data_IF_903288137618
#
_entry.id   IF_903288137618
#
_cell.length_a   1.000
_cell.length_b   1.000
_cell.length_c   1.000
_cell.angle_alpha   90.00
_cell.angle_beta   90.00
_cell.angle_gamma   90.00
#
_symmetry.space_group_name_H-M   'P 1'
#
loop_
_entity.id
_entity.type
_entity.pdbx_description
1 polymer ?
#
# COMPACT_ATOMS: atom_id res chain seq x y z
N UNK A 1 -12.04 -12.25 3.98
CA UNK A 1 -11.67 -11.29 3.28
C UNK A 1 -12.45 -9.68 4.22
N UNK A 2 -13.54 -9.85 4.07
CA UNK A 2 -13.98 -8.25 4.82
C UNK A 2 -12.99 -7.66 6.13
N UNK A 3 -12.43 -8.39 7.03
CA UNK A 3 -12.06 -7.95 8.00
C UNK A 3 -10.23 -7.72 7.29
N UNK A 4 -9.64 -8.12 6.41
CA UNK A 4 -8.26 -8.14 5.38
C UNK A 4 -8.79 -6.47 4.74
N UNK A 5 -10.31 -6.22 4.09
CA UNK A 5 -9.97 -5.26 3.60
C UNK A 5 -10.67 -4.23 4.86
N UNK A 6 -11.11 -4.32 5.62
CA UNK A 6 -11.14 -3.28 6.71
C UNK A 6 -9.85 -2.63 7.34
N UNK A 7 -9.19 -3.65 7.94
CA UNK A 7 -7.97 -3.73 7.95
C UNK A 7 -6.85 -2.52 7.30
N UNK A 8 -6.76 -3.04 5.66
CA UNK A 8 -5.98 -2.55 4.82
C UNK A 8 -6.48 -0.67 4.76
N UNK A 9 -7.67 -0.71 4.59
CA UNK A 9 -8.77 0.68 4.32
C UNK A 9 -7.90 1.48 5.85
N UNK A 10 -8.18 1.07 7.00
CA UNK A 10 -8.02 1.65 7.90
C UNK A 10 -6.37 1.93 8.18
N UNK A 11 -5.21 1.17 8.03
CA UNK A 11 -4.08 0.90 7.60
C UNK A 11 -3.44 2.32 6.90
N UNK A 12 -4.61 2.80 5.96
CA UNK A 12 -4.14 3.47 4.57
C UNK A 12 -4.77 4.89 5.22
N UNK A 13 -5.94 4.96 6.08
CA UNK A 13 -6.81 6.44 6.56
C UNK A 13 -5.57 6.62 7.75
N UNK A 14 -5.00 5.64 8.53
CA UNK A 14 -4.44 5.91 9.72
C UNK A 14 -2.73 6.60 9.07
N UNK A 15 -2.36 5.87 8.37
CA UNK A 15 -0.59 6.36 7.77
C UNK A 15 -1.02 8.17 7.50
N UNK A 16 -1.99 8.10 6.34
CA UNK A 16 -2.73 9.60 6.54
C UNK A 16 -2.67 10.48 7.40
N UNK A 17 -3.45 9.93 8.32
CA UNK A 17 -3.67 11.21 9.49
C UNK A 17 -2.04 11.03 10.37
N UNK A 18 -1.25 10.23 10.59
CA UNK A 18 -0.30 10.18 11.11
C UNK A 18 1.24 11.12 10.38
N UNK A 19 0.68 11.03 8.61
CA UNK A 19 1.54 11.90 8.22
C UNK A 19 0.99 13.18 8.25
N UNK A 20 0.28 13.85 8.34
CA UNK A 20 -0.27 15.12 8.01
C UNK A 20 -1.29 15.75 9.46
N UNK A 21 -1.44 15.34 10.44
CA UNK A 21 -2.02 15.99 11.37
C UNK A 21 -1.12 15.53 13.07
N UNK A 22 -0.46 14.13 13.25
CA UNK A 22 1.02 14.09 13.77
C UNK A 22 2.25 14.78 13.75
N UNK A 23 2.34 14.14 12.31
CA UNK A 23 3.94 14.99 11.89
C UNK A 23 3.84 15.56 10.91
N UNK A 24 3.37 16.64 11.08
CA UNK A 24 3.52 17.47 10.02
C UNK A 24 5.04 18.45 10.01
N UNK A 25 5.46 18.31 10.89
CA UNK A 25 6.67 18.98 11.90
C UNK A 25 7.69 17.84 11.65
N UNK A 26 7.88 16.55 11.28
CA UNK A 26 8.65 15.84 11.51
C UNK A 26 9.62 15.48 9.93
N UNK A 27 10.38 15.34 9.62
CA UNK A 27 10.84 14.37 8.22
C UNK A 27 10.02 13.66 8.32
N UNK A 28 9.74 12.97 6.88
CA UNK A 28 8.75 11.71 5.82
C UNK A 28 9.61 10.75 6.39
N UNK A 29 11.02 10.61 6.43
CA UNK A 29 11.31 9.12 6.15
C UNK A 29 11.52 8.84 7.92
N UNK A 30 11.87 9.77 8.88
CA UNK A 30 11.87 9.25 10.07
C UNK A 30 10.54 8.88 10.62
N UNK A 31 9.44 9.08 10.51
CA UNK A 31 7.74 8.33 10.81
C UNK A 31 7.93 7.42 10.20
N UNK A 32 8.17 7.13 8.55
CA UNK A 32 7.95 5.87 7.67
C UNK A 32 9.18 4.53 8.68
N UNK A 33 10.45 5.55 8.98
CA UNK A 33 11.13 4.21 9.65
C UNK A 33 10.39 3.81 11.15
N UNK A 34 10.04 4.65 11.82
CA UNK A 34 9.04 4.39 12.94
C UNK A 34 7.97 3.37 12.89
N UNK A 35 7.26 3.29 11.73
CA UNK A 35 6.15 2.99 11.42
C UNK A 35 6.84 1.15 10.68
N UNK A 36 7.88 1.32 10.04
CA UNK A 36 8.22 0.21 9.79
C UNK A 36 8.84 -1.01 10.86
N UNK A 37 9.76 0.10 11.63
CA UNK A 37 10.12 -0.72 12.85
C UNK A 37 8.85 -1.37 13.82
N UNK A 38 7.93 -0.77 13.69
CA UNK A 38 6.37 -1.33 14.94
C UNK A 38 6.13 -2.49 13.82
N UNK A 39 5.86 -2.40 12.57
CA UNK A 39 5.86 -3.15 11.42
C UNK A 39 6.40 -4.80 11.59
N UNK A 40 7.72 -4.70 11.97
CA UNK A 40 8.81 -5.92 11.80
C UNK A 40 8.66 -6.32 13.13
N UNK A 41 8.72 -5.59 14.24
CA UNK A 41 8.22 -6.00 15.52
C UNK A 41 7.14 -6.88 15.65
N UNK A 42 5.97 -6.39 15.09
CA UNK A 42 4.67 -7.17 14.82
C UNK A 42 4.72 -8.63 14.36
N UNK A 43 5.26 -8.10 12.99
CA UNK A 43 5.79 -9.77 12.07
C UNK A 43 6.28 -10.64 12.97
N UNK A 44 7.44 -10.33 13.67
CA UNK A 44 8.34 -11.17 14.51
C UNK A 44 7.74 -11.89 15.93
N UNK A 45 6.55 -10.64 16.57
CA UNK A 45 5.72 -11.50 17.13
C UNK A 45 4.51 -12.51 16.85
N UNK A 46 4.19 -12.27 15.61
CA UNK A 46 2.82 -13.09 14.96
C UNK A 46 3.86 -14.35 14.46
N UNK A 47 5.07 -14.15 13.76
CA UNK A 47 6.14 -15.17 13.63
C UNK A 47 6.00 -16.59 14.60
N UNK A 48 6.77 -15.77 15.75
CA UNK A 48 7.03 -16.45 16.73
C UNK A 48 5.52 -17.01 17.84
N UNK A 49 4.90 -16.23 17.18
CA UNK A 49 3.16 -16.85 17.89
C UNK A 49 2.51 -17.84 17.46
N UNK A 50 2.86 -17.90 15.90
CA UNK A 50 2.50 -18.87 15.17
C UNK A 50 3.21 -20.18 15.34
N UNK A 51 4.61 -19.80 15.31
CA UNK A 51 5.44 -21.26 15.44
C UNK A 51 5.05 -22.15 16.85
N UNK A 52 5.17 -21.60 17.45
CA UNK A 52 4.61 -21.73 18.99
C UNK A 52 3.18 -21.90 19.03
N UNK A 53 2.22 -22.03 18.40
CA UNK A 53 0.78 -22.50 18.36
C UNK A 53 0.52 -23.82 17.08
N UNK A 54 1.51 -23.83 16.29
CA UNK A 54 1.63 -24.75 14.86
C UNK A 54 2.25 -26.16 15.36
N UNK A 55 3.49 -26.02 16.34
CA UNK A 55 4.70 -26.78 16.78
C UNK A 55 4.32 -27.79 17.54
N UNK A 56 2.62 -28.22 17.56
CA UNK A 56 2.31 -29.42 17.94
C UNK A 56 2.68 -30.39 16.80
N UNK A 57 3.47 -30.20 15.27
CA UNK A 57 3.32 -30.91 14.50
C UNK A 57 4.35 -30.70 12.89
N UNK A 58 5.05 -29.40 12.79
CA UNK A 58 5.81 -29.01 11.64
C UNK A 58 6.79 -28.69 11.80
N UNK A 59 8.16 -29.21 10.73
CA UNK A 59 9.49 -28.70 10.71
C UNK A 59 9.44 -27.66 9.33
N UNK A 60 8.75 -26.47 10.04
CA UNK A 60 8.45 -25.35 9.06
C UNK A 60 9.52 -24.27 8.95
N UNK A 61 10.63 -24.87 10.12
CA UNK A 61 12.22 -24.01 9.70
C UNK A 61 13.23 -24.72 9.63
N UNK A 62 12.83 -26.36 9.41
CA UNK A 62 14.17 -27.27 9.30
C UNK A 62 14.55 -27.30 7.60
N UNK A 63 12.91 -26.81 7.13
CA UNK A 63 13.39 -26.91 5.01
C UNK A 63 13.53 -25.47 4.77
N UNK A 64 14.03 -24.59 5.60
CA UNK A 64 14.63 -23.23 4.96
C UNK A 64 15.72 -23.02 4.68
N UNK A 65 16.03 -23.45 3.04
CA UNK A 65 16.96 -23.14 2.08
C UNK A 65 18.00 -21.59 2.70
N UNK A 66 18.93 -22.00 3.41
CA UNK A 66 19.48 -20.54 3.22
C UNK A 66 19.95 -19.52 2.06
N UNK A 67 20.10 -20.30 1.10
CA UNK A 67 20.79 -19.85 -0.15
C UNK A 67 18.85 -18.72 -1.13
N UNK A 68 18.21 -19.48 -0.01
CA UNK A 68 17.07 -18.38 -0.77
C UNK A 68 17.56 -17.01 -0.64
N UNK A 69 17.75 -16.35 0.07
CA UNK A 69 17.86 -15.43 0.81
C UNK A 69 18.81 -14.66 0.06
N UNK A 70 19.68 -15.27 -0.89
CA UNK A 70 20.65 -14.81 -1.30
C UNK A 70 20.57 -14.56 -2.91
N UNK A 71 19.38 -15.31 -3.65
CA UNK A 71 19.05 -15.51 -5.13
C UNK A 71 18.18 -14.27 -5.66
N UNK A 72 19.09 -13.51 -6.83
CA UNK A 72 18.72 -12.09 -7.01
C UNK A 72 17.59 -11.74 -7.34
N UNK A 73 16.56 -12.90 -7.62
CA UNK A 73 14.94 -12.64 -7.73
C UNK A 73 14.48 -12.19 -6.17
N UNK A 74 14.85 -12.96 -5.64
CA UNK A 74 14.28 -12.24 -4.33
C UNK A 74 14.51 -10.82 -4.13
N UNK A 75 15.55 -10.87 -3.80
CA UNK A 75 16.12 -9.56 -3.54
C UNK A 75 15.68 -8.47 -4.55
N UNK A 76 15.49 -8.92 -5.99
CA UNK A 76 14.87 -7.54 -6.92
C UNK A 76 13.43 -7.28 -6.35
N UNK A 77 12.76 -8.36 -5.88
CA UNK A 77 10.96 -8.85 -5.58
C UNK A 77 10.75 -7.53 -4.32
N UNK A 78 12.31 -7.71 -3.09
CA UNK A 78 11.84 -7.35 -1.78
C UNK A 78 12.38 -5.67 -2.29
N UNK A 79 13.33 -5.84 -2.91
CA UNK A 79 13.87 -4.11 -3.27
C UNK A 79 12.89 -3.21 -3.62
N UNK A 80 11.79 -3.93 -4.73
CA UNK A 80 10.31 -3.20 -5.51
C UNK A 80 8.87 -2.95 -4.58
N UNK A 81 9.58 -3.85 -3.69
CA UNK A 81 8.64 -3.84 -2.63
C UNK A 81 8.46 -2.52 -1.72
N UNK A 82 9.97 -2.61 -1.55
CA UNK A 82 10.27 -1.43 -0.72
C UNK A 82 9.75 -0.45 -1.12
N UNK A 83 10.66 -0.10 -2.14
CA UNK A 83 10.32 1.20 -3.16
C UNK A 83 8.40 1.64 -3.51
N UNK A 84 7.98 0.63 -3.14
CA UNK A 84 6.16 1.33 -3.35
C UNK A 84 5.74 1.48 -2.50
N UNK A 85 6.53 0.81 -1.05
CA UNK A 85 5.78 1.35 0.27
C UNK A 85 6.72 2.84 0.79
N UNK A 86 7.71 3.19 -0.11
CA UNK A 86 8.26 4.50 0.19
C UNK A 86 7.62 5.23 -0.73
N UNK A 87 7.26 5.32 -1.65
CA UNK A 87 6.18 5.96 -2.77
C UNK A 87 5.36 6.05 -2.23
N UNK A 88 4.28 4.90 -1.60
CA UNK A 88 2.96 5.55 -0.80
C UNK A 88 3.16 6.15 -0.39
N UNK A 89 4.41 6.46 0.93
CA UNK A 89 4.35 7.01 1.96
C UNK A 89 4.29 8.60 1.33
N UNK A 90 5.27 9.02 0.68
CA UNK A 90 5.01 10.09 -0.37
C UNK A 90 3.91 10.48 -0.90
N UNK A 91 3.22 9.44 -1.54
CA UNK A 91 1.79 9.97 -1.75
C UNK A 91 0.57 10.42 -0.55
N UNK A 92 0.85 9.82 -0.19
CA UNK A 92 0.09 9.72 1.00
C UNK A 92 0.11 11.35 1.86
N UNK A 93 1.75 11.74 1.72
CA UNK A 93 2.13 13.20 2.38
C UNK A 93 1.86 14.10 1.04
N UNK A 94 1.31 13.78 0.39
CA UNK A 94 0.81 14.67 -0.84
C UNK A 94 -0.32 14.85 -1.46
N UNK A 95 -1.15 13.58 -1.60
CA UNK A 95 -2.40 13.59 -1.38
C UNK A 95 -3.19 12.46 -0.87
N UNK A 96 -4.89 12.30 -0.32
CA UNK A 96 -5.10 11.38 -0.03
C UNK A 96 -5.17 9.71 -0.42
N UNK A 97 -5.72 8.90 1.24
CA UNK A 97 -6.15 7.41 0.64
C UNK A 97 -6.47 7.16 -0.24
N UNK A 98 -7.78 8.26 -0.41
CA UNK A 98 -8.51 7.54 -1.74
C UNK A 98 -8.48 7.99 -3.11
N UNK A 99 -7.21 9.01 -3.26
CA UNK A 99 -6.88 9.07 -4.24
C UNK A 99 -5.51 7.96 -4.69
N UNK A 100 -4.74 7.43 -3.43
CA UNK A 100 -3.81 6.54 -3.76
C UNK A 100 -4.91 5.16 -4.24
N UNK A 101 -5.71 5.08 -3.83
CA UNK A 101 -6.59 3.45 -4.13
C UNK A 101 -7.07 3.86 -5.53
N UNK A 102 -6.89 5.06 -6.11
CA UNK A 102 -7.39 5.20 -7.26
C UNK A 102 -6.03 5.39 -8.28
N UNK A 103 -5.10 5.56 -7.94
CA UNK A 103 -3.60 5.59 -8.43
C UNK A 103 -3.00 4.03 -8.94
N UNK A 104 -3.90 3.19 -7.43
CA UNK A 104 -3.22 1.62 -7.51
C UNK A 104 -4.01 1.15 -8.57
N UNK A 105 -4.79 1.44 -8.82
CA UNK A 105 -6.22 0.65 -9.47
C UNK A 105 -5.66 1.30 -11.30
N UNK A 106 -4.96 2.29 -11.50
CA UNK A 106 -4.38 2.72 -12.45
C UNK A 106 -3.56 2.32 -13.12
N UNK A 107 -2.54 2.05 -12.16
CA UNK A 107 -1.28 1.09 -12.09
C UNK A 107 -1.59 -0.36 -12.85
N UNK A 108 -2.79 -1.24 -11.74
CA UNK A 108 -3.18 -2.38 -12.50
C UNK A 108 -3.91 -1.89 -13.84
N UNK A 109 -4.18 -1.56 -14.36
CA UNK A 109 -4.75 -1.18 -16.35
C UNK A 109 -3.23 -1.47 -16.50
N UNK A 110 -2.33 -0.11 -16.66
CA UNK A 110 -1.64 -0.31 -17.37
C UNK A 110 -0.61 -1.44 -16.98
N UNK A 111 -0.53 -2.23 -16.15
CA UNK A 111 0.69 -3.39 -16.40
C UNK A 111 -0.65 -4.34 -17.11
N UNK A 112 -1.62 -4.65 -17.25
CA UNK A 112 -2.66 -5.18 -17.72
C UNK A 112 -2.46 -4.66 -19.56
N UNK A 113 -2.49 -3.78 -19.97
CA UNK A 113 -2.10 -3.34 -21.71
C UNK A 113 -0.68 -3.80 -21.51
N UNK A 114 0.33 -3.45 -20.76
CA UNK A 114 1.98 -3.97 -20.90
C UNK A 114 1.95 -5.59 -21.47
N UNK A 115 1.18 -6.13 -20.17
CA UNK A 115 1.05 -7.53 -20.47
C UNK A 115 0.90 -8.23 -21.86
N UNK A 116 -0.17 -7.51 -22.05
CA UNK A 116 -1.05 -7.40 -23.34
C UNK A 116 0.37 -7.35 -24.62
N UNK A 117 0.91 -6.40 -24.78
CA UNK A 117 1.94 -5.79 -25.24
C UNK A 117 2.93 -6.78 -25.51
N UNK A 118 3.25 -7.22 -24.55
CA UNK A 118 5.03 -7.69 -24.08
C UNK A 118 4.52 -9.26 -24.13
N UNK A 119 3.88 -9.93 -23.58
CA UNK A 119 3.51 -11.15 -23.49
C UNK A 119 2.51 -12.03 -24.60
N UNK A 120 1.51 -11.31 -25.30
CA UNK A 120 0.73 -11.58 -26.50
C UNK A 120 -0.58 -12.51 -25.97
N UNK A 121 -0.82 -12.39 -24.30
CA UNK A 121 -1.79 -12.66 -23.23
C UNK A 121 -3.22 -12.70 -24.09
N UNK A 122 -4.09 -13.04 -24.50
CA UNK A 122 -5.77 -13.09 -25.23
C UNK A 122 -6.24 -12.23 -24.58
N UNK A 123 -6.51 -10.81 -24.24
CA UNK A 123 -7.83 -10.32 -23.41
C UNK A 123 -9.04 -10.72 -23.93
N UNK A 124 -9.74 -10.94 -23.40
CA UNK A 124 -11.12 -11.42 -23.06
C UNK A 124 -11.88 -10.24 -22.89
N UNK A 125 -13.01 -10.15 -23.57
CA UNK A 125 -14.05 -8.99 -23.13
C UNK A 125 -14.53 -8.68 -22.03
N UNK A 126 -14.37 -9.67 -21.22
CA UNK A 126 -14.58 -9.39 -19.35
C UNK A 126 -13.77 -8.33 -18.67
N UNK A 127 -12.26 -8.46 -19.17
CA UNK A 127 -10.98 -7.60 -18.88
C UNK A 127 -10.89 -6.17 -19.68
N UNK A 128 -11.64 -5.72 -20.72
CA UNK A 128 -11.82 -4.40 -21.68
C UNK A 128 -13.10 -4.01 -20.58
N UNK A 129 -13.99 -4.41 -20.32
CA UNK A 129 -15.24 -4.18 -19.71
C UNK A 129 -15.06 -3.46 -18.16
N UNK A 130 -13.96 -4.40 -17.76
CA UNK A 130 -13.48 -4.06 -16.37
C UNK A 130 -12.39 -2.84 -16.33
N UNK A 131 -11.88 -2.61 -17.29
CA UNK A 131 -11.01 -1.35 -17.97
C UNK A 131 -11.59 -0.56 -18.03
N UNK A 132 -12.78 -0.25 -18.81
CA UNK A 132 -13.47 0.63 -19.23
C UNK A 132 -14.19 1.42 -17.78
N UNK A 133 -14.60 0.22 -17.26
CA UNK A 133 -15.59 1.09 -15.46
C UNK A 133 -14.71 1.26 -14.53
N UNK A 134 -13.06 1.05 -14.51
CA UNK A 134 -12.48 1.77 -13.28
C UNK A 134 -11.88 3.12 -14.00
N UNK A 135 -11.47 3.21 -15.20
CA UNK A 135 -11.46 4.38 -16.06
C UNK A 135 -12.52 5.59 -15.66
N UNK A 136 -13.78 5.05 -16.14
CA UNK A 136 -15.01 5.87 -16.23
C UNK A 136 -15.06 6.01 -14.13
N UNK A 137 -15.12 5.64 -13.54
CA UNK A 137 -14.75 5.36 -12.48
C UNK A 137 -13.63 6.84 -11.51
N UNK A 138 -12.36 6.64 -12.15
CA UNK A 138 -11.64 7.20 -12.33
C UNK A 138 -11.99 8.65 -12.84
N UNK A 139 -12.74 9.05 -14.00
CA UNK A 139 -13.16 10.41 -14.48
C UNK A 139 -13.72 10.83 -14.07
N UNK A 140 -15.07 10.31 -13.64
CA UNK A 140 -16.36 10.69 -12.70
C UNK A 140 -15.63 10.80 -11.26
N UNK A 141 -14.59 10.62 -10.57
CA UNK A 141 -14.15 10.78 -9.31
C UNK A 141 -13.38 12.42 -9.76
N UNK A 142 -12.36 12.37 -11.02
CA UNK A 142 -11.86 13.32 -10.85
C UNK A 142 -12.70 15.17 -11.44
N UNK A 143 -14.01 14.97 -11.79
CA UNK A 143 -14.84 16.09 -11.97
C UNK A 143 -15.37 16.38 -10.67
N UNK A 144 -15.43 15.61 -9.51
CA UNK A 144 -16.13 16.18 -8.38
C UNK A 144 -15.42 15.31 -7.18
N UNK A 145 -13.80 15.97 -7.18
CA UNK A 145 -12.88 15.51 -6.20
C UNK A 145 -13.16 16.05 -4.35
N UNK A 146 -13.44 14.84 -3.57
CA UNK A 146 -13.61 15.20 -2.00
C UNK A 146 -12.86 16.76 -1.60
N UNK A 147 -13.18 17.30 -1.51
CA UNK A 147 -12.64 18.92 -1.13
C UNK A 147 -12.28 18.45 0.67
N UNK A 148 -11.50 17.82 0.94
CA UNK A 148 -10.89 18.19 2.27
C UNK A 148 -10.79 19.16 2.93
N UNK A 149 -12.26 19.66 3.37
CA UNK A 149 -12.28 21.27 4.00
C UNK A 149 -11.65 21.92 5.02
N UNK A 150 -10.64 20.70 5.71
CA UNK A 150 -9.65 20.78 6.77
C UNK A 150 -8.60 21.70 7.07
N UNK A 151 -8.22 22.03 5.60
CA UNK A 151 -6.85 23.33 5.61
C UNK A 151 -7.71 24.97 6.01
N UNK A 152 -9.02 24.64 5.89
CA UNK A 152 -9.06 26.31 6.43
C UNK A 152 -9.53 27.06 7.22
N UNK A 153 -9.98 26.26 8.49
CA UNK A 153 -10.65 26.35 9.62
C UNK A 153 -9.67 26.32 10.37
N UNK A 154 -8.25 25.53 10.54
CA UNK A 154 -7.19 26.09 11.51
C UNK A 154 -6.93 26.45 11.39
N UNK A 155 -6.38 27.28 10.36
CA UNK A 155 -5.34 28.52 9.47
C UNK A 155 -6.32 29.74 10.46
N UNK A 156 -7.37 30.06 10.91
CA UNK A 156 -8.82 30.94 11.26
C UNK A 156 -8.35 30.65 13.06
N UNK A 157 -8.15 29.33 13.31
CA UNK A 157 -8.17 29.90 14.77
C UNK A 157 -6.65 30.14 15.60
N UNK A 158 -5.67 30.46 14.47
CA UNK A 158 -4.40 30.34 14.57
C UNK A 158 -4.30 32.15 15.18
N UNK A 159 -5.07 32.79 14.45
CA UNK A 159 -4.78 34.15 13.90
C UNK A 159 -6.18 34.74 15.14
N UNK A 160 -6.94 34.00 15.54
CA UNK A 160 -8.02 34.81 16.78
C UNK A 160 -7.40 34.12 18.04
#
# INVERSE_FOLDING_TARGET
KLFQTICSCLAGVYNEYLLKDRGANINIFVQNVFMYIDSIFCNIVILILLYTFLNGNSDMLNNVDPNIFIQPVILLIMSNNAAIGIITSFFLRNLNSILKTFASALELIFTAVLCWLIFSIPIHLNTVVSIAMVCYAVILYSQNPVQNVRTKERAISSVI
#
